data_IF_838535772646
#
_entry.id   IF_838535772646
#
_cell.length_a   1.000
_cell.length_b   1.000
_cell.length_c   1.000
_cell.angle_alpha   90.00
_cell.angle_beta   90.00
_cell.angle_gamma   90.00
#
_symmetry.space_group_name_H-M   'P 1'
#
loop_
_entity.id
_entity.type
_entity.pdbx_description
1 polymer ?
#
# COMPACT_ATOMS: atom_id res chain seq x y z
N UNK A 1 3.23 -13.21 -89.43
CA UNK A 1 4.27 -12.38 -89.95
C UNK A 1 3.73 -11.00 -89.21
N UNK A 2 4.07 -10.72 -87.97
CA UNK A 2 4.38 -11.70 -86.90
C UNK A 2 4.74 -10.65 -85.50
N UNK A 3 3.71 -9.82 -84.62
CA UNK A 3 2.87 -10.51 -83.80
C UNK A 3 2.52 -8.81 -82.45
N UNK A 4 1.28 -9.37 -82.35
CA UNK A 4 0.82 -7.82 -81.41
C UNK A 4 1.81 -7.96 -80.17
N UNK A 5 1.99 -7.01 -79.64
CA UNK A 5 0.90 -5.97 -79.04
C UNK A 5 0.52 -6.25 -77.68
N UNK A 6 1.19 -5.96 -76.54
CA UNK A 6 0.94 -5.65 -75.16
C UNK A 6 1.12 -5.09 -74.11
N UNK A 7 1.10 -3.67 -74.01
CA UNK A 7 1.67 -2.80 -72.68
C UNK A 7 0.80 -2.67 -71.87
N UNK A 8 1.84 -4.20 -71.07
CA UNK A 8 0.78 -4.24 -69.27
C UNK A 8 2.08 -3.70 -68.89
N UNK A 9 1.45 -3.32 -67.55
CA UNK A 9 1.67 -2.86 -66.13
C UNK A 9 3.03 -3.42 -65.29
N UNK A 10 3.90 -2.59 -65.47
CA UNK A 10 4.72 -2.95 -64.18
C UNK A 10 4.79 -1.97 -62.48
N UNK A 11 3.90 -2.61 -62.00
CA UNK A 11 3.19 -1.51 -60.62
C UNK A 11 4.81 -1.51 -59.68
N UNK A 12 5.16 -0.15 -59.19
CA UNK A 12 5.22 0.38 -58.05
C UNK A 12 5.51 -0.68 -57.13
N UNK A 13 6.69 -0.77 -55.95
CA UNK A 13 6.26 -0.07 -54.95
C UNK A 13 8.27 0.07 -54.61
N UNK A 14 8.52 1.24 -54.28
CA UNK A 14 9.91 1.45 -53.40
C UNK A 14 9.64 1.47 -51.95
N UNK A 15 10.43 0.00 -51.68
CA UNK A 15 10.53 0.07 -50.31
C UNK A 15 10.99 0.58 -49.41
N UNK A 16 10.64 2.05 -48.86
CA UNK A 16 12.05 2.51 -48.33
C UNK A 16 11.27 1.55 -46.72
N UNK A 17 12.87 1.03 -46.75
CA UNK A 17 12.98 0.51 -45.25
C UNK A 17 13.22 2.18 -44.64
N UNK A 18 12.57 2.81 -44.04
CA UNK A 18 12.93 3.90 -43.06
C UNK A 18 12.75 2.88 -41.75
N UNK A 19 14.06 2.22 -41.47
CA UNK A 19 14.88 1.62 -39.99
C UNK A 19 14.31 2.67 -38.72
N UNK A 20 13.09 2.82 -38.43
CA UNK A 20 12.83 3.50 -37.11
C UNK A 20 13.55 2.83 -36.02
N UNK A 21 14.90 2.68 -35.79
CA UNK A 21 15.40 2.39 -34.76
C UNK A 21 14.77 3.30 -33.82
N UNK A 22 13.89 2.97 -33.17
CA UNK A 22 12.72 3.63 -32.07
C UNK A 22 13.85 3.15 -30.87
N UNK A 23 14.66 4.36 -31.02
CA UNK A 23 15.59 4.38 -29.45
C UNK A 23 14.17 4.67 -28.24
N UNK A 24 14.22 3.01 -27.45
CA UNK A 24 13.72 3.00 -26.76
C UNK A 24 14.31 3.93 -26.02
N UNK A 25 13.69 5.29 -25.73
CA UNK A 25 13.69 6.16 -24.24
C UNK A 25 13.96 4.62 -23.39
N UNK A 26 15.03 5.10 -22.43
CA UNK A 26 15.42 4.52 -21.24
C UNK A 26 14.16 4.67 -20.51
N UNK A 27 12.98 3.93 -20.20
CA UNK A 27 11.66 4.36 -19.34
C UNK A 27 12.35 3.66 -18.06
N UNK A 28 13.20 5.07 -17.36
CA UNK A 28 13.52 4.45 -15.92
C UNK A 28 12.40 3.72 -15.11
N UNK A 29 12.66 2.22 -14.99
CA UNK A 29 11.83 1.61 -13.96
C UNK A 29 11.47 1.96 -13.14
N UNK A 30 10.00 2.96 -13.16
CA UNK A 30 9.52 3.47 -12.30
C UNK A 30 9.05 2.53 -11.10
N UNK A 31 9.90 2.61 -10.16
CA UNK A 31 9.48 1.78 -9.07
C UNK A 31 9.28 2.25 -8.00
N UNK A 32 7.49 1.99 -7.45
CA UNK A 32 6.88 2.91 -6.61
C UNK A 32 7.85 2.19 -4.98
N UNK A 33 8.69 1.46 -4.68
CA UNK A 33 9.44 1.16 -3.72
C UNK A 33 10.56 2.10 -3.30
N UNK A 34 10.63 2.97 -4.45
CA UNK A 34 11.72 3.96 -4.29
C UNK A 34 11.41 5.05 -4.08
N UNK A 35 10.03 5.33 -3.90
CA UNK A 35 8.60 6.99 -3.73
C UNK A 35 9.09 6.77 -2.03
N UNK A 36 9.16 7.85 -1.29
CA UNK A 36 8.78 8.44 -0.06
C UNK A 36 7.19 8.23 0.49
N UNK A 37 7.00 8.59 1.58
CA UNK A 37 5.35 8.37 2.34
C UNK A 37 4.25 7.35 2.37
N UNK A 38 3.51 7.70 3.16
CA UNK A 38 2.94 6.02 3.41
C UNK A 38 2.20 5.68 2.08
N UNK A 39 2.54 4.94 1.06
CA UNK A 39 1.50 5.50 0.08
C UNK A 39 0.62 4.54 -0.26
N UNK A 40 0.97 3.42 0.12
CA UNK A 40 -0.35 2.24 0.35
C UNK A 40 -1.19 2.57 1.46
N UNK A 41 -1.28 3.49 2.15
CA UNK A 41 -1.95 4.01 2.98
C UNK A 41 -3.11 4.79 2.58
N UNK A 42 -2.59 5.73 1.53
CA UNK A 42 -2.81 6.45 0.89
C UNK A 42 -3.55 6.34 -0.71
N UNK A 43 -3.40 4.76 -0.64
CA UNK A 43 -4.43 4.27 -1.84
C UNK A 43 -5.63 3.71 -1.10
N UNK A 44 -5.28 2.89 -0.04
CA UNK A 44 -6.03 1.56 0.96
C UNK A 44 -7.65 2.99 0.88
N UNK A 45 -7.34 4.26 1.46
CA UNK A 45 -8.18 4.68 1.62
C UNK A 45 -8.65 6.07 0.56
N UNK A 46 -8.85 5.78 -0.48
CA UNK A 46 -8.85 6.15 -1.89
C UNK A 46 -8.58 7.63 -2.04
N UNK A 47 -6.85 8.59 -1.68
CA UNK A 47 -6.70 8.76 -2.12
C UNK A 47 -6.26 9.10 -3.16
N UNK A 48 -5.82 10.42 -4.05
CA UNK A 48 -5.79 10.69 -5.65
C UNK A 48 -4.06 11.43 -5.53
N UNK A 49 -2.94 10.26 -6.38
CA UNK A 49 -1.73 11.39 -6.52
C UNK A 49 -1.95 12.56 -6.97
N UNK A 50 -0.74 13.59 -6.66
CA UNK A 50 -0.71 14.88 -7.55
C UNK A 50 0.87 15.01 -7.87
N UNK A 51 1.21 15.14 -8.99
CA UNK A 51 2.45 14.54 -9.74
C UNK A 51 2.78 16.47 -9.71
N UNK A 52 4.61 16.64 -9.87
CA UNK A 52 4.74 17.91 -10.15
C UNK A 52 4.66 18.08 -11.60
N UNK A 53 4.93 17.05 -12.24
CA UNK A 53 5.25 17.10 -13.95
C UNK A 53 4.93 15.62 -14.12
N UNK A 54 4.22 15.26 -15.59
CA UNK A 54 3.42 14.09 -16.00
C UNK A 54 4.85 13.65 -16.63
N UNK A 55 4.44 12.31 -15.80
CA UNK A 55 5.09 11.22 -15.78
C UNK A 55 6.54 11.32 -15.09
N UNK A 56 6.37 11.96 -14.04
CA UNK A 56 6.88 11.82 -12.58
C UNK A 56 6.78 10.53 -11.80
N UNK A 57 7.87 9.66 -11.70
CA UNK A 57 7.40 8.25 -10.63
C UNK A 57 6.81 8.11 -9.39
N UNK A 58 6.76 9.60 -8.50
CA UNK A 58 6.67 9.28 -7.30
C UNK A 58 5.72 11.04 -7.44
N UNK A 59 4.50 10.97 -6.50
CA UNK A 59 3.62 11.97 -6.45
C UNK A 59 4.22 12.94 -5.17
N UNK A 60 4.25 14.19 -5.11
CA UNK A 60 4.64 15.27 -4.70
C UNK A 60 3.50 15.41 -3.34
N UNK A 61 2.40 15.10 -3.69
CA UNK A 61 1.29 15.08 -2.65
C UNK A 61 0.15 14.55 -3.04
N UNK A 62 -0.83 14.34 -1.87
CA UNK A 62 -2.06 13.41 -2.33
C UNK A 62 -2.99 14.31 -2.11
N UNK A 63 -4.25 13.84 -2.81
CA UNK A 63 -5.19 14.82 -2.51
C UNK A 63 -6.17 13.54 -1.55
N UNK A 64 -6.41 14.24 -0.62
CA UNK A 64 -7.71 13.06 0.39
C UNK A 64 -8.52 14.06 1.04
N UNK A 65 -8.78 15.10 0.44
CA UNK A 65 -10.02 15.78 0.94
C UNK A 65 -11.19 15.20 1.63
N UNK A 66 -10.93 14.12 0.76
CA UNK A 66 -12.31 13.30 1.15
C UNK A 66 -12.56 13.04 2.67
N UNK A 67 -11.73 12.42 2.95
CA UNK A 67 -11.03 12.12 4.23
C UNK A 67 -11.33 13.05 5.26
N UNK A 68 -11.07 14.38 5.23
CA UNK A 68 -11.72 15.50 6.06
C UNK A 68 -13.14 15.90 6.34
N UNK A 69 -14.06 15.62 5.02
CA UNK A 69 -15.30 15.48 4.97
C UNK A 69 -16.03 14.64 5.60
N UNK A 70 -15.54 13.48 6.09
CA UNK A 70 -15.80 12.39 6.89
C UNK A 70 -16.45 12.90 8.20
N UNK A 71 -17.81 12.27 7.97
CA UNK A 71 -18.63 12.01 9.45
C UNK A 71 -17.52 11.81 10.79
N UNK A 72 -17.91 11.97 11.67
CA UNK A 72 -17.15 11.39 12.90
C UNK A 72 -18.55 10.01 13.23
N UNK A 73 -19.71 10.53 12.89
CA UNK A 73 -21.03 9.22 13.12
C UNK A 73 -21.02 8.35 12.28
N UNK A 74 -20.30 7.75 11.43
CA UNK A 74 -20.08 7.06 10.16
C UNK A 74 -18.95 6.39 9.83
N UNK A 75 -19.47 5.08 9.85
CA UNK A 75 -17.96 4.73 8.85
C UNK A 75 -17.65 4.46 7.29
N UNK A 76 -16.85 4.20 6.72
CA UNK A 76 -15.94 5.11 5.58
C UNK A 76 -15.35 3.35 4.87
N UNK A 77 -15.39 3.06 3.64
CA UNK A 77 -14.64 1.83 3.01
C UNK A 77 -14.93 3.37 2.22
N UNK A 78 -13.23 3.78 1.03
CA UNK A 78 -12.76 4.50 0.46
C UNK A 78 -14.02 5.81 0.67
N UNK A 79 -14.64 5.70 -0.52
CA UNK A 79 -15.66 7.08 -0.85
C UNK A 79 -17.41 6.73 -0.38
N UNK A 80 -17.59 5.04 0.29
CA UNK A 80 -18.83 4.81 0.57
C UNK A 80 -18.76 4.96 1.90
N UNK A 81 -19.60 5.33 2.44
CA UNK A 81 -20.50 5.59 4.26
C UNK A 81 -21.19 4.56 4.82
N UNK A 82 -21.44 4.44 6.02
CA UNK A 82 -21.95 3.64 6.19
C UNK A 82 -22.93 3.92 7.46
N UNK A 83 -24.12 3.87 7.89
CA UNK A 83 -24.74 4.06 8.89
C UNK A 83 -24.09 3.63 10.41
N UNK A 84 -24.42 3.59 11.32
CA UNK A 84 -24.36 3.02 13.11
C UNK A 84 -25.74 1.83 12.62
N UNK A 85 -24.87 0.63 13.17
CA UNK A 85 -25.62 -0.50 12.99
C UNK A 85 -25.58 -1.19 10.98
N UNK A 86 -25.40 -0.31 10.50
CA UNK A 86 -25.45 -0.76 8.92
C UNK A 86 -23.89 -2.11 8.79
N UNK A 87 -24.40 -2.96 8.31
CA UNK A 87 -23.85 -4.44 7.79
C UNK A 87 -22.91 -3.80 6.67
N UNK A 88 -21.35 -3.84 6.73
CA UNK A 88 -20.57 -4.03 5.92
C UNK A 88 -20.91 -5.64 5.02
N UNK A 89 -20.98 -5.17 3.75
CA UNK A 89 -21.35 -6.40 2.90
C UNK A 89 -20.25 -7.24 2.23
N UNK A 90 -21.15 -8.20 2.39
CA UNK A 90 -20.53 -9.64 1.39
C UNK A 90 -19.46 -8.85 0.01
N UNK A 91 -19.74 -8.49 -0.58
CA UNK A 91 -19.20 -7.41 -2.05
C UNK A 91 -17.94 -6.50 -1.98
N UNK A 92 -18.26 -6.28 -0.59
CA UNK A 92 -16.88 -5.15 -0.34
C UNK A 92 -15.82 -5.56 -0.26
N UNK A 93 -15.62 -7.26 -0.54
CA UNK A 93 -13.92 -8.08 -1.43
C UNK A 93 -12.64 -8.39 -0.14
N UNK A 94 -12.86 -7.96 1.37
CA UNK A 94 -12.37 -8.77 2.32
C UNK A 94 -13.07 -10.39 2.97
N UNK A 95 -12.06 -11.06 2.29
CA UNK A 95 -12.95 -12.26 2.83
C UNK A 95 -12.83 -13.21 4.32
N UNK A 96 -11.64 -11.94 4.74
CA UNK A 96 -11.44 -11.99 6.35
C UNK A 96 -12.43 -11.22 7.31
N UNK A 97 -13.65 -10.17 6.68
CA UNK A 97 -13.55 -9.34 6.98
C UNK A 97 -15.45 -10.16 7.32
N UNK A 98 -15.63 -10.63 8.35
CA UNK A 98 -17.03 -11.63 8.87
C UNK A 98 -17.85 -10.59 9.49
N UNK A 99 -19.07 -10.68 9.25
CA UNK A 99 -20.26 -9.92 10.18
C UNK A 99 -19.65 -8.80 10.99
N UNK A 100 -18.53 -7.94 9.65
CA UNK A 100 -18.84 -6.70 10.63
C UNK A 100 -20.07 -5.88 9.84
N UNK A 101 -19.96 -4.54 10.63
CA UNK A 101 -20.92 -4.17 11.14
C UNK A 101 -20.32 -2.51 11.33
N UNK A 102 -20.83 -1.00 11.22
CA UNK A 102 -20.40 0.19 11.86
C UNK A 102 -20.85 0.12 13.10
N UNK A 103 -20.54 0.47 13.90
CA UNK A 103 -20.87 1.27 15.29
C UNK A 103 -19.94 1.75 15.96
N UNK A 104 -20.37 2.33 17.31
CA UNK A 104 -19.73 3.40 17.77
C UNK A 104 -18.67 2.77 18.22
N UNK A 105 -17.41 3.84 18.73
CA UNK A 105 -16.08 3.76 18.68
C UNK A 105 -15.77 4.71 19.56
N UNK A 106 -14.76 5.16 20.32
CA UNK A 106 -14.56 5.34 21.52
C UNK A 106 -14.35 7.27 21.15
N UNK A 107 -14.17 7.50 19.90
CA UNK A 107 -14.25 9.05 19.31
C UNK A 107 -14.77 9.28 18.07
N UNK A 108 -14.88 8.46 17.57
CA UNK A 108 -15.56 8.38 16.32
C UNK A 108 -16.39 7.03 15.94
N UNK A 109 -17.29 6.75 14.80
CA UNK A 109 -17.69 5.60 14.50
C UNK A 109 -16.51 4.58 13.78
N UNK A 110 -16.55 3.29 14.63
CA UNK A 110 -15.24 2.24 13.43
C UNK A 110 -16.26 1.02 13.18
N UNK A 111 -15.72 0.26 12.34
CA UNK A 111 -15.93 -1.08 12.18
C UNK A 111 -16.14 -1.87 13.36
N UNK A 112 -17.22 -2.65 13.85
CA UNK A 112 -16.98 -4.13 14.66
C UNK A 112 -17.11 -5.19 13.72
N UNK A 113 -15.97 -6.08 13.80
CA UNK A 113 -15.65 -6.95 13.29
C UNK A 113 -15.83 -8.30 13.67
N UNK A 114 -16.38 -9.76 13.49
CA UNK A 114 -15.62 -10.56 13.95
C UNK A 114 -14.42 -11.22 13.37
N UNK A 115 -13.77 -11.60 14.34
CA UNK A 115 -12.24 -11.98 13.86
C UNK A 115 -12.73 -13.47 13.60
N UNK A 116 -12.21 -13.85 12.81
CA UNK A 116 -11.82 -14.59 11.70
C UNK A 116 -11.09 -15.85 12.49
N UNK A 117 -11.29 -16.81 13.09
CA UNK A 117 -10.47 -17.76 13.93
C UNK A 117 -10.15 -18.68 13.10
N UNK A 118 -9.36 -18.88 12.17
CA UNK A 118 -9.23 -20.04 11.10
C UNK A 118 -8.72 -21.34 11.94
N UNK A 119 -9.06 -22.32 12.07
CA UNK A 119 -8.81 -23.67 12.56
C UNK A 119 -7.34 -23.89 11.37
N UNK A 120 -6.58 -23.95 12.10
CA UNK A 120 -5.46 -24.68 11.51
C UNK A 120 -4.95 -26.05 12.03
N UNK A 121 -5.62 -27.57 11.07
CA UNK A 121 -5.74 -28.52 11.74
C UNK A 121 -3.47 -29.03 11.96
N UNK A 122 -3.85 -29.76 12.24
CA UNK A 122 -1.72 -30.43 12.31
C UNK A 122 -1.27 -30.91 10.37
N UNK A 123 -0.88 -30.64 10.67
CA UNK A 123 0.16 -30.94 8.56
C UNK A 123 0.86 -32.06 8.82
N UNK A 124 0.86 -33.12 8.41
CA UNK A 124 1.78 -33.82 8.44
C UNK A 124 2.98 -34.07 7.63
N UNK A 125 3.95 -34.76 7.98
CA UNK A 125 4.96 -34.44 6.66
C UNK A 125 4.86 -35.04 5.36
N UNK A 126 5.21 -34.38 4.57
CA UNK A 126 5.15 -34.06 2.95
C UNK A 126 3.51 -34.04 2.65
N UNK A 127 3.21 -33.12 3.42
CA UNK A 127 1.90 -32.67 3.83
C UNK A 127 1.76 -30.93 3.38
N UNK A 128 0.72 -30.46 2.57
CA UNK A 128 0.39 -28.78 2.89
C UNK A 128 -0.64 -28.41 3.13
N UNK A 129 -0.95 -27.37 3.80
CA UNK A 129 -2.48 -26.66 3.37
C UNK A 129 -2.60 -26.43 2.17
N UNK A 130 -3.50 -26.68 1.31
CA UNK A 130 -4.27 -25.45 0.25
C UNK A 130 -4.64 -24.39 1.19
N UNK A 131 -4.05 -23.45 -0.41
CA UNK A 131 -4.62 -22.22 0.26
C UNK A 131 -5.39 -22.25 -1.30
N UNK A 132 -6.67 -20.36 -1.05
CA UNK A 132 -7.11 -19.73 -2.16
C UNK A 132 -6.97 -18.71 -1.61
N UNK A 133 -6.66 -18.12 -2.49
CA UNK A 133 -6.21 -16.17 -2.40
C UNK A 133 -7.38 -15.38 -2.74
N UNK A 134 -8.45 -16.29 -2.68
CA UNK A 134 -9.85 -15.54 -2.19
C UNK A 134 -10.51 -15.92 -1.00
N UNK A 135 -9.65 -16.48 -0.26
CA UNK A 135 -10.24 -17.46 1.48
C UNK A 135 -9.27 -16.30 2.01
N UNK A 136 -9.95 -16.22 3.32
CA UNK A 136 -9.50 -15.79 4.79
C UNK A 136 -8.52 -17.19 5.38
N UNK A 137 -9.29 -18.29 5.22
CA UNK A 137 -8.68 -19.59 5.73
C UNK A 137 -7.93 -20.66 5.13
N UNK A 138 -6.98 -21.20 5.51
CA UNK A 138 -6.80 -22.22 4.97
C UNK A 138 -7.59 -22.85 4.33
N UNK A 139 -7.54 -23.78 3.26
CA UNK A 139 -8.41 -24.77 2.97
C UNK A 139 -7.93 -26.03 3.38
N UNK A 140 -8.04 -27.58 2.86
CA UNK A 140 -7.28 -28.44 3.44
C UNK A 140 -6.58 -29.00 3.25
N UNK A 141 -5.54 -30.16 4.27
CA UNK A 141 -4.81 -30.61 3.98
C UNK A 141 -4.52 -31.37 2.82
N UNK A 142 -3.53 -30.87 1.87
CA UNK A 142 -3.31 -31.59 0.66
C UNK A 142 -2.11 -32.50 0.83
N UNK A 143 -2.06 -33.82 0.72
CA UNK A 143 -1.04 -35.03 0.74
C UNK A 143 -0.66 -35.39 -0.35
N UNK A 144 0.23 -35.08 -1.61
CA UNK A 144 0.71 -35.59 -2.48
C UNK A 144 0.69 -36.92 -2.55
N UNK A 145 0.19 -37.33 -3.60
CA UNK A 145 -0.01 -39.19 -4.03
C UNK A 145 1.47 -39.61 -4.18
N UNK A 146 1.41 -41.10 -3.61
CA UNK A 146 2.87 -41.81 -4.66
C UNK A 146 3.86 -41.32 -4.92
N UNK A 147 4.02 -40.41 -3.64
CA UNK A 147 5.59 -40.00 -3.77
C UNK A 147 5.79 -38.81 -4.92
N UNK A 148 4.61 -38.09 -5.16
CA UNK A 148 4.92 -36.88 -5.47
C UNK A 148 5.29 -35.55 -4.68
N UNK A 149 6.36 -34.85 -5.23
CA UNK A 149 6.66 -33.92 -4.16
C UNK A 149 5.67 -32.68 -3.99
N UNK A 150 6.02 -32.27 -2.54
CA UNK A 150 4.93 -30.58 -2.39
C UNK A 150 5.07 -29.90 -3.77
N UNK A 151 4.28 -28.90 -4.20
CA UNK A 151 4.64 -28.05 -5.11
C UNK A 151 5.59 -26.75 -4.83
N UNK A 152 6.60 -26.50 -6.05
CA UNK A 152 7.52 -25.45 -5.69
C UNK A 152 6.95 -24.44 -6.87
N UNK A 153 7.26 -23.10 -6.12
CA UNK A 153 6.93 -22.18 -7.50
C UNK A 153 8.49 -21.16 -6.70
N UNK A 154 8.99 -21.26 -8.33
CA UNK A 154 10.34 -20.13 -8.04
C UNK A 154 9.91 -19.16 -8.57
N UNK A 155 10.12 -17.80 -7.28
CA UNK A 155 9.64 -16.52 -7.46
C UNK A 155 10.67 -15.32 -7.64
N UNK A 156 10.78 -14.76 -8.40
CA UNK A 156 12.09 -13.50 -8.05
C UNK A 156 13.27 -13.64 -7.28
N UNK A 157 13.43 -15.47 -7.77
CA UNK A 157 14.74 -15.99 -6.82
C UNK A 157 14.51 -16.64 -5.29
N UNK A 158 13.15 -16.68 -4.88
CA UNK A 158 12.84 -17.29 -4.16
C UNK A 158 11.86 -18.79 -4.15
N UNK A 159 12.18 -19.77 -3.66
CA UNK A 159 11.35 -20.67 -3.39
C UNK A 159 9.96 -21.12 -2.71
N UNK A 160 9.03 -21.21 -2.99
CA UNK A 160 7.64 -21.15 -2.22
C UNK A 160 6.89 -22.65 -2.38
N UNK A 161 7.06 -23.28 -0.88
CA UNK A 161 6.40 -24.08 -1.04
C UNK A 161 5.06 -24.37 -1.24
N UNK A 162 4.33 -25.29 -1.57
CA UNK A 162 2.92 -25.62 -1.91
C UNK A 162 1.95 -24.73 -0.89
N UNK A 163 1.05 -23.86 -0.77
CA UNK A 163 0.28 -23.56 0.14
C UNK A 163 0.67 -22.18 0.91
N UNK A 164 2.13 -22.21 0.49
CA UNK A 164 2.75 -20.60 0.98
C UNK A 164 2.49 -19.57 0.10
N UNK A 165 1.90 -18.07 0.74
CA UNK A 165 1.46 -16.94 0.45
C UNK A 165 2.90 -15.84 -0.01
N UNK A 166 2.99 -15.25 -1.16
CA UNK A 166 4.21 -14.33 -2.16
C UNK A 166 3.44 -13.58 -2.30
N UNK A 167 4.48 -12.01 -2.97
CA UNK A 167 4.30 -11.06 -3.40
C UNK A 167 5.02 -10.83 -4.29
N UNK A 168 4.66 -10.98 -6.00
CA UNK A 168 6.09 -10.45 -6.92
C UNK A 168 6.74 -9.21 -6.70
N UNK A 169 7.77 -9.25 -6.64
CA UNK A 169 8.07 -7.51 -6.51
C UNK A 169 7.89 -6.50 -7.45
N UNK A 170 7.67 -7.17 -8.62
CA UNK A 170 7.41 -6.12 -10.00
C UNK A 170 5.74 -6.01 -9.94
N UNK A 171 4.99 -6.19 -9.22
CA UNK A 171 3.44 -6.59 -8.86
C UNK A 171 3.44 -6.44 -7.53
N UNK A 172 3.61 -5.61 -6.59
CA UNK A 172 3.72 -5.52 -5.68
C UNK A 172 2.07 -5.49 -4.70
N UNK A 173 1.57 -5.48 -5.89
CA UNK A 173 -0.43 -5.07 -5.37
C UNK A 173 -1.22 -6.56 -5.32
N UNK A 174 -0.30 -7.54 -6.23
CA UNK A 174 -0.75 -9.05 -6.25
C UNK A 174 -0.69 -9.64 -4.83
N UNK A 175 -1.70 -10.35 -4.44
CA UNK A 175 -1.42 -11.38 -3.38
C UNK A 175 -1.48 -12.85 -4.12
N UNK A 176 -0.65 -13.85 -4.26
CA UNK A 176 -0.60 -15.09 -4.63
C UNK A 176 -0.51 -16.02 -3.67
N UNK A 177 -0.43 -17.22 -4.06
CA UNK A 177 0.15 -18.39 -3.25
C UNK A 177 0.45 -19.38 -4.27
N UNK A 178 1.47 -20.10 -3.79
CA UNK A 178 2.40 -21.62 -4.55
C UNK A 178 0.82 -22.46 -5.08
N UNK A 179 0.54 -22.92 -5.87
CA UNK A 179 -0.16 -24.35 -6.09
C UNK A 179 0.48 -24.92 -7.00
N UNK A 180 0.15 -26.09 -7.02
CA UNK A 180 -0.06 -27.25 -8.32
C UNK A 180 -0.25 -26.64 -9.66
N UNK A 181 0.54 -26.32 -10.41
CA UNK A 181 0.23 -26.06 -12.37
C UNK A 181 0.48 -24.36 -12.36
N UNK A 182 1.52 -23.74 -10.71
CA UNK A 182 1.80 -22.04 -11.61
C UNK A 182 2.77 -22.54 -11.99
N UNK A 183 2.55 -21.90 -13.43
CA UNK A 183 3.82 -21.52 -14.29
C UNK A 183 4.82 -20.71 -14.26
N UNK A 184 4.63 -19.35 -13.11
CA UNK A 184 5.68 -18.25 -13.52
C UNK A 184 4.62 -17.16 -13.42
N UNK A 185 3.50 -17.27 -14.27
CA UNK A 185 2.47 -16.12 -14.82
C UNK A 185 1.78 -16.24 -13.46
N UNK A 186 1.40 -14.92 -13.20
CA UNK A 186 0.90 -14.22 -11.79
C UNK A 186 -0.54 -14.07 -12.26
N UNK A 187 -1.23 -14.90 -12.13
CA UNK A 187 -2.94 -14.61 -13.16
C UNK A 187 -4.03 -15.84 -12.21
N UNK A 188 -4.94 -15.86 -11.81
CA UNK A 188 -6.00 -16.58 -11.12
C UNK A 188 -5.73 -17.82 -11.91
N UNK A 189 -5.86 -18.83 -10.99
CA UNK A 189 -6.11 -18.31 -9.42
C UNK A 189 -4.83 -18.67 -8.52
N UNK A 190 -4.15 -18.57 -9.13
CA UNK A 190 -2.52 -18.34 -8.15
C UNK A 190 -2.91 -16.51 -7.34
N UNK A 191 -2.96 -15.88 -8.18
CA UNK A 191 -2.76 -14.58 -8.05
C UNK A 191 -4.50 -13.74 -8.27
N UNK A 192 -4.17 -12.88 -7.00
CA UNK A 192 -5.41 -11.98 -7.36
C UNK A 192 -4.85 -10.38 -7.02
N UNK A 193 -5.60 -9.47 -7.15
CA UNK A 193 -5.30 -8.43 -7.13
C UNK A 193 -6.43 -8.14 -6.52
N UNK A 194 -6.25 -7.82 -4.63
CA UNK A 194 -7.25 -7.21 -3.95
C UNK A 194 -8.00 -5.97 -4.18
N UNK A 195 -9.03 -5.58 -4.18
CA UNK A 195 -9.71 -4.63 -4.24
C UNK A 195 -8.61 -3.32 -2.96
N UNK A 196 -9.12 -4.01 -1.71
CA UNK A 196 -8.22 -3.05 -0.75
C UNK A 196 -7.19 -3.95 -0.18
N UNK A 197 -5.24 -3.45 0.22
CA UNK A 197 -4.70 -3.96 0.29
C UNK A 197 -4.23 -4.66 1.76
N UNK A 198 -4.78 -3.20 2.64
CA UNK A 198 -4.39 -3.37 4.28
C UNK A 198 -5.50 -3.48 4.84
N UNK A 199 -7.03 -2.88 4.26
CA UNK A 199 -8.25 -2.58 4.70
C UNK A 199 -8.02 -1.68 5.74
N UNK A 200 -7.59 -0.66 5.64
CA UNK A 200 -6.75 0.32 6.43
C UNK A 200 -8.58 1.01 6.92
N UNK A 201 -9.25 1.25 6.13
CA UNK A 201 -10.69 2.11 6.11
C UNK A 201 -11.42 0.88 6.98
N UNK A 202 -11.08 -0.48 6.80
CA UNK A 202 -12.22 -1.32 7.37
C UNK A 202 -11.45 -1.17 9.02
N UNK A 203 -10.45 -0.92 9.53
CA UNK A 203 -9.73 -1.34 10.97
C UNK A 203 -9.66 0.06 11.52
N UNK A 204 -9.27 1.02 10.97
CA UNK A 204 -8.48 2.24 11.29
C UNK A 204 -9.17 2.99 11.38
N UNK A 205 -10.59 3.42 11.03
CA UNK A 205 -11.76 4.09 10.68
C UNK A 205 -11.09 5.11 12.11
N UNK A 206 -11.35 5.16 13.33
CA UNK A 206 -11.23 6.03 14.28
C UNK A 206 -9.53 6.56 14.19
N UNK A 207 -9.02 6.01 13.80
CA UNK A 207 -7.81 6.37 13.28
C UNK A 207 -7.55 7.64 12.73
N UNK A 208 -7.69 7.21 11.42
CA UNK A 208 -7.91 8.20 10.46
C UNK A 208 -9.07 9.67 10.50
N UNK A 209 -10.32 9.26 11.32
CA UNK A 209 -11.27 10.35 11.91
C UNK A 209 -10.64 11.40 12.41
N UNK A 210 -9.24 10.63 13.66
CA UNK A 210 -8.22 11.46 14.72
C UNK A 210 -7.29 11.99 13.81
N UNK A 211 -6.98 11.88 12.33
CA UNK A 211 -5.86 12.18 11.78
C UNK A 211 -4.44 11.54 12.53
N UNK A 212 -4.48 10.28 13.00
CA UNK A 212 -3.09 9.42 13.23
C UNK A 212 -2.48 9.51 12.52
N UNK A 213 -1.00 8.97 12.59
CA UNK A 213 -0.23 8.67 11.59
C UNK A 213 0.30 7.21 11.39
N UNK A 214 0.22 6.63 10.51
CA UNK A 214 0.65 4.99 9.86
C UNK A 214 1.39 5.25 10.64
N UNK A 215 2.20 4.13 11.16
CA UNK A 215 3.71 3.62 11.76
C UNK A 215 4.12 2.34 11.32
N UNK A 216 5.67 2.30 11.20
CA UNK A 216 6.11 1.61 10.22
C UNK A 216 6.96 0.47 11.39
N UNK A 217 7.44 -0.51 10.66
CA UNK A 217 8.50 -1.08 11.52
C UNK A 217 10.08 -0.52 10.95
N UNK A 218 11.14 -1.02 11.58
CA UNK A 218 12.67 0.16 10.97
C UNK A 218 12.78 -0.81 9.71
N UNK A 219 12.26 -2.19 9.35
CA UNK A 219 12.80 -2.43 8.02
C UNK A 219 11.98 -2.29 6.94
N UNK A 220 10.51 -2.35 7.27
CA UNK A 220 9.11 -1.94 6.37
C UNK A 220 9.37 -0.83 5.32
N UNK A 221 8.98 -0.86 3.97
CA UNK A 221 8.86 0.73 3.15
C UNK A 221 7.23 0.69 3.09
N UNK A 222 6.75 2.12 3.89
CA UNK A 222 5.77 2.96 4.29
C UNK A 222 5.07 2.83 2.60
N UNK A 223 5.76 2.86 1.48
CA UNK A 223 5.47 3.45 -0.25
C UNK A 223 4.84 2.07 -0.66
N UNK A 224 5.17 0.49 0.43
CA UNK A 224 4.98 -0.70 -0.16
C UNK A 224 3.95 -1.69 0.62
N UNK A 225 4.19 -1.12 2.24
CA UNK A 225 4.09 -1.89 3.25
C UNK A 225 2.44 -1.54 3.64
N UNK A 226 1.90 -2.79 4.51
CA UNK A 226 0.86 -2.05 5.60
C UNK A 226 1.72 -1.50 6.79
N UNK A 227 0.46 -0.95 7.24
CA UNK A 227 0.92 -0.02 8.61
C UNK A 227 0.24 -0.95 9.83
N UNK A 228 1.35 -1.63 10.60
CA UNK A 228 0.89 -2.61 11.39
C UNK A 228 0.40 -2.05 12.65
N UNK A 229 0.69 -0.44 13.27
CA UNK A 229 0.02 0.12 13.89
C UNK A 229 0.10 1.90 13.57
N UNK A 230 -0.83 2.41 14.52
CA UNK A 230 -0.68 4.28 14.67
C UNK A 230 -0.51 4.87 15.52
N UNK A 231 -0.05 5.84 15.43
CA UNK A 231 0.37 6.96 15.73
C UNK A 231 -0.91 7.91 16.38
N UNK A 232 -1.55 8.32 17.28
CA UNK A 232 -2.43 9.21 17.49
C UNK A 232 -1.63 10.43 18.30
N UNK A 233 -2.29 11.72 18.16
CA UNK A 233 -1.68 12.66 18.73
C UNK A 233 -2.05 12.80 20.49
N UNK A 234 -1.00 13.62 21.23
CA UNK A 234 -1.11 13.04 22.50
C UNK A 234 -0.38 14.65 23.26
N UNK A 235 -0.72 15.25 24.17
CA UNK A 235 -0.67 16.43 24.95
C UNK A 235 0.75 17.04 24.88
N UNK A 236 1.45 16.17 25.03
CA UNK A 236 3.05 16.25 24.45
C UNK A 236 3.94 16.27 23.61
N UNK A 237 3.17 16.17 22.17
CA UNK A 237 3.62 16.07 21.03
C UNK A 237 3.51 18.01 20.36
N UNK A 238 4.67 17.75 19.51
CA UNK A 238 5.18 19.42 19.30
C UNK A 238 5.61 19.29 18.00
N UNK A 239 5.87 19.83 17.11
CA UNK A 239 6.45 19.94 15.67
C UNK A 239 7.58 20.36 15.91
N UNK A 240 8.66 19.86 15.65
CA UNK A 240 10.21 20.40 15.16
C UNK A 240 10.75 20.63 14.18
N UNK A 241 10.46 22.05 13.81
CA UNK A 241 10.45 22.41 12.90
C UNK A 241 11.83 22.02 11.81
N UNK A 242 12.29 22.03 10.27
CA UNK A 242 12.98 21.66 9.76
C UNK A 242 13.47 22.85 9.25
N UNK A 243 14.82 23.28 9.51
CA UNK A 243 15.22 24.73 8.68
C UNK A 243 15.32 24.68 7.41
N UNK A 244 15.71 23.50 7.46
CA UNK A 244 16.16 23.29 5.48
C UNK A 244 14.72 22.62 4.39
N UNK A 245 13.37 22.92 5.06
CA UNK A 245 12.52 21.99 4.83
C UNK A 245 11.58 23.05 3.89
N UNK A 246 10.95 22.51 3.01
CA UNK A 246 10.46 23.78 1.95
C UNK A 246 9.12 24.79 2.82
N UNK A 247 9.55 25.21 2.95
CA UNK A 247 8.38 26.41 3.53
C UNK A 247 7.63 26.87 2.04
N UNK A 248 6.82 26.73 2.91
CA UNK A 248 5.21 26.74 1.73
C UNK A 248 5.68 28.05 0.63
N UNK A 249 6.29 27.95 -0.30
CA UNK A 249 6.22 29.39 -1.17
C UNK A 249 5.24 29.60 -1.24
N UNK A 250 5.34 31.12 -1.18
CA UNK A 250 4.63 31.91 -1.63
C UNK A 250 3.96 32.50 -3.08
N UNK A 251 4.59 31.02 -4.40
CA UNK A 251 4.34 31.00 -5.01
C UNK A 251 2.80 30.61 -5.74
N UNK A 252 2.23 31.12 -6.63
CA UNK A 252 1.26 31.08 -6.81
C UNK A 252 0.78 30.28 -8.17
N UNK A 253 1.10 29.48 -7.78
CA UNK A 253 0.82 28.21 -8.72
C UNK A 253 -0.36 28.07 -7.78
N UNK A 254 -1.37 27.73 -9.28
CA UNK A 254 -2.88 27.97 -8.20
C UNK A 254 -3.27 26.20 -7.85
N UNK A 255 -2.65 26.04 -6.58
CA UNK A 255 -2.13 25.04 -5.92
C UNK A 255 -1.36 25.24 -4.71
N UNK A 256 -1.01 26.17 -3.71
CA UNK A 256 -0.20 25.98 -2.98
C UNK A 256 -0.65 25.95 -1.80
N UNK A 257 -2.33 25.24 -1.82
CA UNK A 257 -2.49 24.41 -0.63
C UNK A 257 -2.38 23.07 -0.45
N UNK A 258 -1.87 22.58 0.27
CA UNK A 258 -1.78 21.59 0.71
C UNK A 258 -0.32 20.79 0.47
N UNK A 259 0.61 21.63 0.95
CA UNK A 259 2.07 21.27 1.26
C UNK A 259 2.44 21.02 2.64
N UNK A 260 1.36 20.43 3.59
CA UNK A 260 1.83 20.10 4.88
C UNK A 260 0.55 18.77 5.47
N UNK A 261 1.07 18.10 5.91
CA UNK A 261 0.92 17.60 6.93
C UNK A 261 0.19 17.59 8.16
N UNK A 262 -0.99 16.74 8.60
CA UNK A 262 -1.80 17.07 9.53
C UNK A 262 -1.53 15.76 10.20
N UNK A 263 -1.45 15.94 11.75
CA UNK A 263 -1.16 14.97 12.53
C UNK A 263 -2.34 15.37 14.08
N UNK A 264 -3.23 14.64 14.40
CA UNK A 264 -4.60 15.64 14.93
C UNK A 264 -4.46 16.77 14.72
N UNK A 265 -4.53 17.72 15.56
CA UNK A 265 -4.37 19.33 15.33
C UNK A 265 -3.17 19.72 14.88
N UNK A 266 -2.15 19.29 14.90
CA UNK A 266 -1.00 19.80 14.30
C UNK A 266 -0.40 19.65 12.93
N UNK A 267 -0.02 21.03 12.46
CA UNK A 267 0.33 21.03 11.48
C UNK A 267 2.07 21.02 11.05
N UNK A 268 2.60 20.16 10.07
CA UNK A 268 3.67 20.32 9.47
C UNK A 268 4.06 20.36 8.32
N UNK A 269 4.92 21.43 7.86
CA UNK A 269 5.68 21.80 7.27
C UNK A 269 6.20 20.59 6.28
N UNK A 270 6.54 20.58 5.01
CA UNK A 270 7.47 19.08 4.36
C UNK A 270 8.75 19.33 4.70
N UNK A 271 8.84 17.81 5.72
CA UNK A 271 10.63 17.99 6.80
C UNK A 271 10.39 17.98 7.90
N UNK A 272 9.26 18.98 8.11
CA UNK A 272 9.44 19.23 10.01
C UNK A 272 9.04 17.46 10.10
N UNK A 273 9.53 17.69 11.79
CA UNK A 273 9.47 16.27 12.42
C UNK A 273 8.54 16.32 13.77
N UNK A 274 8.14 15.44 14.25
CA UNK A 274 7.30 15.50 15.75
C UNK A 274 8.07 15.13 16.35
N UNK A 275 8.05 15.60 17.87
CA UNK A 275 9.09 15.68 19.07
C UNK A 275 8.66 13.86 19.44
N UNK A 276 9.59 12.96 19.83
CA UNK A 276 9.95 11.79 20.56
C UNK A 276 9.58 12.39 21.92
N UNK A 277 8.58 12.62 22.47
CA UNK A 277 8.65 13.27 23.62
C UNK A 277 6.92 12.30 24.06
N UNK A 278 7.72 12.37 25.99
CA UNK A 278 6.39 11.00 26.14
C UNK A 278 6.62 9.69 26.68
N UNK A 279 5.64 8.55 26.15
CA UNK A 279 5.32 7.73 26.11
C UNK A 279 5.96 6.69 24.98
N UNK A 280 6.46 5.50 25.51
CA UNK A 280 7.41 4.35 24.68
C UNK A 280 7.08 4.86 22.96
N UNK A 281 5.94 4.42 22.91
CA UNK A 281 5.49 4.61 21.10
C UNK A 281 6.00 6.13 20.34
N UNK A 282 6.36 6.88 21.64
CA UNK A 282 6.41 8.17 21.20
C UNK A 282 7.90 8.11 20.86
N UNK A 283 8.48 8.00 21.79
CA UNK A 283 10.29 8.00 21.71
C UNK A 283 11.06 7.07 20.67
N UNK A 284 10.54 6.12 20.82
CA UNK A 284 11.46 5.04 19.76
C UNK A 284 10.65 5.28 18.17
N UNK A 285 10.09 6.61 18.57
CA UNK A 285 9.61 6.67 16.79
C UNK A 285 10.00 7.46 15.61
N UNK A 286 10.22 7.68 14.53
CA UNK A 286 10.49 8.89 14.24
C UNK A 286 9.52 9.32 13.34
N UNK A 287 8.99 10.49 13.25
CA UNK A 287 7.54 11.03 12.21
C UNK A 287 7.61 12.31 11.35
N UNK A 288 7.84 11.90 10.55
CA UNK A 288 8.92 13.05 9.48
C UNK A 288 7.23 13.20 8.33
N UNK A 289 6.96 14.64 8.19
CA UNK A 289 6.20 15.14 6.97
C UNK A 289 7.21 15.29 5.48
N UNK A 290 6.84 13.50 4.99
CA UNK A 290 7.70 13.49 3.55
C UNK A 290 6.64 13.77 2.39
N UNK A 291 5.69 12.99 2.20
CA UNK A 291 4.15 13.36 1.25
C UNK A 291 3.10 13.40 2.18
N UNK A 292 2.51 14.94 1.91
CA UNK A 292 1.69 15.21 2.57
C UNK A 292 0.15 14.28 1.79
N UNK A 293 -1.01 14.08 2.84
CA UNK A 293 -1.42 14.82 3.84
C UNK A 293 -0.75 14.48 5.33
N UNK A 294 -0.50 13.15 5.60
CA UNK A 294 -0.21 12.51 6.32
C UNK A 294 1.75 12.03 6.84
N UNK A 295 1.92 12.42 7.76
CA UNK A 295 3.42 12.42 8.36
C UNK A 295 3.88 10.90 8.67
N UNK A 296 4.68 10.50 7.72
CA UNK A 296 5.43 9.01 7.88
C UNK A 296 6.27 8.74 9.34
N UNK A 297 5.82 8.02 10.03
CA UNK A 297 6.07 7.55 10.88
C UNK A 297 6.85 5.75 11.12
N UNK A 298 8.10 6.17 11.46
CA UNK A 298 8.66 4.76 11.65
C UNK A 298 9.48 4.86 12.62
N UNK A 299 9.47 2.93 13.54
CA UNK A 299 10.12 2.83 14.55
C UNK A 299 11.65 2.82 13.83
N UNK A 300 12.60 3.66 15.21
CA UNK A 300 13.73 3.24 15.57
C UNK A 300 14.14 2.27 15.57
N UNK A 301 15.46 1.46 14.72
CA UNK A 301 16.21 0.44 15.73
C UNK A 301 16.58 1.06 17.44
N UNK A 302 17.00 -0.34 18.05
CA UNK A 302 17.08 -0.53 19.25
C UNK A 302 18.04 0.88 19.58
N UNK A 303 19.47 0.32 19.09
CA UNK A 303 20.13 1.10 18.87
C UNK A 303 20.31 2.84 19.18
N UNK A 304 19.51 2.74 18.05
CA UNK A 304 18.90 4.37 17.98
C UNK A 304 18.19 5.22 18.91
N UNK A 305 16.91 4.18 19.14
CA UNK A 305 15.90 4.59 20.52
C UNK A 305 16.67 4.21 21.76
N UNK A 306 17.48 3.61 22.12
CA UNK A 306 18.38 3.81 23.36
C UNK A 306 19.28 4.93 24.16
N UNK A 307 19.45 5.29 22.01
CA UNK A 307 20.28 6.47 22.27
C UNK A 307 20.03 7.50 22.29
N UNK A 308 18.65 7.78 22.21
CA UNK A 308 17.56 9.11 22.52
C UNK A 308 17.30 9.17 23.89
N UNK A 309 17.56 7.70 24.51
CA UNK A 309 17.70 7.75 25.85
C UNK A 309 18.49 8.34 26.68
N UNK A 310 20.04 8.40 26.38
CA UNK A 310 20.55 8.70 27.15
C UNK A 310 21.38 10.76 26.28
N UNK A 311 20.29 11.46 25.69
CA UNK A 311 20.51 12.83 25.45
C UNK A 311 20.40 13.31 26.92
N UNK A 312 21.64 14.64 27.30
CA UNK A 312 21.80 15.43 28.59
C UNK A 312 20.46 16.50 28.64
N UNK A 313 19.72 16.05 29.21
CA UNK A 313 18.40 16.77 29.67
C UNK A 313 17.52 16.24 30.70
N UNK A 314 17.65 14.90 30.89
CA UNK A 314 17.19 14.40 32.03
C UNK A 314 17.88 13.90 33.17
N UNK A 315 17.76 15.23 34.33
CA UNK A 315 17.89 14.72 35.62
C UNK A 315 16.47 14.48 36.26
#
# INVERSE_FOLDING_TARGET
MDGHGRTFLLLQVFFCFIVFASTGKNKQDCSQVLCQGPLTYYEDVGCTPVYKKKGDCCAYKYNCGHLDARSRNKCYIKHRSYEIDESYGHDDNNPCALGCYCGDGATSARFNCAMVRCFIPPVGDGCYLGRNVSQCCPGPVICPKNGSQIPECVVDGVTYKGGEFFTPKNEPRKRCSCQEGYTGDNIEPFCITPSTRCSTDLYHNEDIANKCAPTYDSDQNPATSCSPSWRCQNANDTVIPNPNGATPSKENCSGGKGLTCKFGNLTMNIGDELSRNGDYDSRCMRCICQVPPTPTCKRLNDHDCNSADNSPGRK
#
